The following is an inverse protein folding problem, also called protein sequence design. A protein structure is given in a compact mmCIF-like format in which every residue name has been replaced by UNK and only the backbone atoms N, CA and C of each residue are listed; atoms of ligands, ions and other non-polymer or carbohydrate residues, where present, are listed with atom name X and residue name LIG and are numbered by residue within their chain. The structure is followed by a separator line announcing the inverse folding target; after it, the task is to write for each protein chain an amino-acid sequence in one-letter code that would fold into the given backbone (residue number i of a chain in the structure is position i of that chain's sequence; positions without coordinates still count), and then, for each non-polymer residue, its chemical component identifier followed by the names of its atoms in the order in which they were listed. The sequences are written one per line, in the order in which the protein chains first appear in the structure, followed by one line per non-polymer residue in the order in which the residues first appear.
data_IF_796204128549
#
_entry.id   IF_796204128549
#
_cell.length_a   1.000
_cell.length_b   1.000
_cell.length_c   1.000
_cell.angle_alpha   90.00
_cell.angle_beta   90.00
_cell.angle_gamma   90.00
#
_symmetry.space_group_name_H-M   'P 1'
#
loop_
_entity.id
_entity.type
_entity.pdbx_description
1 polymer ?
#
# COMPACT_ATOMS: atom_id res chain seq x y z
N UNK A 1 -34.79 9.88 40.59
CA UNK A 1 -34.06 8.89 40.04
C UNK A 1 -34.31 8.88 38.49
N UNK A 2 -35.94 8.14 38.58
CA UNK A 2 -35.73 7.68 36.72
C UNK A 2 -35.43 8.82 35.87
N UNK A 3 -35.69 10.04 35.63
CA UNK A 3 -34.58 11.07 34.73
C UNK A 3 -33.29 11.09 34.41
N UNK A 4 -32.58 10.73 35.54
CA UNK A 4 -31.00 10.50 35.16
C UNK A 4 -30.45 9.28 34.36
N UNK A 5 -31.16 8.40 34.80
CA UNK A 5 -31.18 6.98 34.57
C UNK A 5 -31.34 7.09 32.70
N UNK A 6 -32.71 7.31 32.47
CA UNK A 6 -32.77 7.81 30.67
C UNK A 6 -32.23 8.89 30.14
N UNK A 7 -31.40 10.09 31.06
CA UNK A 7 -30.62 10.89 30.14
C UNK A 7 -29.25 10.29 29.86
N UNK A 8 -28.75 9.44 30.74
CA UNK A 8 -27.58 8.43 30.86
C UNK A 8 -27.96 7.47 29.48
N UNK A 9 -29.17 6.76 29.60
CA UNK A 9 -29.41 5.68 28.19
C UNK A 9 -29.00 6.36 26.72
N UNK A 10 -29.85 7.47 27.00
CA UNK A 10 -29.91 8.66 25.53
C UNK A 10 -28.66 9.27 25.19
N UNK A 11 -27.73 9.99 25.95
CA UNK A 11 -26.44 10.13 25.71
C UNK A 11 -25.48 8.97 25.48
N UNK A 12 -25.68 7.93 26.14
CA UNK A 12 -24.97 6.35 25.12
C UNK A 12 -25.42 6.09 23.57
N UNK A 13 -26.67 5.82 23.60
CA UNK A 13 -27.18 6.00 22.48
C UNK A 13 -26.74 7.01 21.19
N UNK A 14 -26.54 8.48 21.56
CA UNK A 14 -26.52 9.34 20.87
C UNK A 14 -24.62 9.48 20.56
N UNK A 15 -24.05 8.51 21.72
CA UNK A 15 -22.69 8.52 21.51
C UNK A 15 -22.03 7.27 20.42
N UNK A 16 -22.82 6.35 20.22
CA UNK A 16 -22.90 4.66 19.87
C UNK A 16 -23.29 5.10 18.68
N UNK A 17 -24.13 6.34 17.95
CA UNK A 17 -24.75 6.12 16.59
C UNK A 17 -24.04 7.58 16.13
N UNK A 18 -23.29 8.56 17.21
CA UNK A 18 -22.69 9.20 16.25
C UNK A 18 -21.09 7.96 15.71
N UNK A 19 -20.71 7.40 16.92
CA UNK A 19 -19.13 6.80 16.44
C UNK A 19 -19.55 5.73 15.14
N UNK A 20 -20.84 5.02 14.99
CA UNK A 20 -21.28 4.29 14.29
C UNK A 20 -21.54 5.16 12.67
N UNK A 21 -21.86 6.00 12.56
CA UNK A 21 -21.98 7.35 11.20
C UNK A 21 -20.22 8.04 11.30
N UNK A 22 -19.70 7.73 11.70
CA UNK A 22 -18.24 8.27 12.03
C UNK A 22 -17.19 7.17 11.28
N UNK A 23 -17.68 5.74 11.52
CA UNK A 23 -17.02 4.50 10.97
C UNK A 23 -17.72 4.73 9.31
N UNK A 24 -18.62 4.75 9.11
CA UNK A 24 -19.12 4.47 7.42
C UNK A 24 -18.28 6.16 7.00
N UNK A 25 -18.29 6.97 7.30
CA UNK A 25 -17.22 7.83 6.24
C UNK A 25 -15.71 7.91 5.82
N UNK A 26 -15.23 6.69 6.82
CA UNK A 26 -13.79 5.99 6.76
C UNK A 26 -13.60 4.69 5.53
N UNK A 27 -14.83 4.58 4.84
CA UNK A 27 -14.87 3.60 4.02
C UNK A 27 -14.12 3.96 3.25
N UNK A 28 -12.44 4.16 3.06
CA UNK A 28 -10.95 4.57 1.91
C UNK A 28 -11.44 3.24 1.08
N UNK A 29 -11.92 3.53 0.02
CA UNK A 29 -11.28 2.88 -1.25
C UNK A 29 -10.42 1.86 -0.93
N UNK A 30 -9.83 0.74 -0.39
CA UNK A 30 -8.74 0.06 -0.96
C UNK A 30 -8.80 -0.63 -2.19
N UNK A 31 -8.18 0.45 -2.67
CA UNK A 31 -7.85 -0.06 -4.10
C UNK A 31 -6.72 -1.21 -3.92
N UNK A 32 -7.02 -2.25 -4.30
CA UNK A 32 -6.41 -3.52 -4.27
C UNK A 32 -5.21 -3.21 -5.45
N UNK A 33 -3.88 -2.87 -5.45
CA UNK A 33 -3.05 -2.90 -6.46
C UNK A 33 -3.18 -4.34 -6.94
N UNK A 34 -3.33 -4.45 -7.94
CA UNK A 34 -3.51 -5.78 -9.36
C UNK A 34 -2.74 -5.83 -9.41
N UNK A 35 -1.58 -7.07 -9.33
CA UNK A 35 -0.44 -7.42 -9.86
C UNK A 35 0.73 -7.70 -8.65
N UNK A 36 1.03 -7.45 -7.60
CA UNK A 36 2.10 -7.84 -6.71
C UNK A 36 0.72 -7.98 -4.84
N UNK A 37 1.43 -8.82 -4.43
CA UNK A 37 0.89 -9.67 -3.31
C UNK A 37 1.92 -10.17 -2.48
N UNK A 38 2.26 -9.43 -1.14
CA UNK A 38 2.90 -9.38 -0.13
C UNK A 38 2.83 -11.08 0.73
N UNK A 39 3.89 -11.91 0.27
CA UNK A 39 3.46 -13.55 1.29
C UNK A 39 4.80 -13.63 2.02
N UNK A 40 5.50 -13.33 2.70
CA UNK A 40 6.46 -13.69 3.53
C UNK A 40 7.33 -13.15 2.89
N UNK A 41 7.68 -11.74 3.07
CA UNK A 41 8.92 -10.50 2.76
C UNK A 41 8.84 -10.95 1.06
N UNK A 42 8.10 -12.11 0.42
CA UNK A 42 8.54 -11.41 -1.26
C UNK A 42 7.68 -11.49 -2.18
N UNK A 43 7.96 -10.31 -2.72
CA UNK A 43 7.08 -9.68 -3.67
C UNK A 43 6.39 -10.64 -4.80
N UNK A 44 4.66 -11.10 -4.80
CA UNK A 44 4.76 -12.38 -5.87
C UNK A 44 3.80 -11.31 -6.95
N UNK A 45 4.42 -11.75 -7.87
CA UNK A 45 3.81 -10.99 -9.55
C UNK A 45 2.61 -12.27 -10.01
N UNK A 46 1.79 -11.73 -10.14
CA UNK A 46 0.38 -12.68 -10.64
C UNK A 46 0.44 -12.63 -12.16
N UNK A 47 0.76 -13.60 -12.90
CA UNK A 47 0.80 -13.48 -14.38
C UNK A 47 -0.24 -14.91 -14.77
N UNK A 48 -1.37 -14.96 -15.16
CA UNK A 48 -2.44 -15.32 -15.87
C UNK A 48 -2.28 -16.44 -14.72
N UNK A 49 -1.80 -17.80 -14.55
CA UNK A 49 -1.94 -18.74 -14.17
C UNK A 49 -0.78 -18.77 -13.22
N UNK A 50 0.53 -18.22 -14.02
CA UNK A 50 2.01 -18.28 -12.88
C UNK A 50 2.39 -17.23 -11.98
N UNK A 51 3.46 -17.40 -11.55
CA UNK A 51 3.67 -16.08 -9.83
C UNK A 51 5.29 -16.01 -10.74
N UNK A 52 5.72 -15.03 -10.63
CA UNK A 52 7.09 -14.99 -10.08
C UNK A 52 7.49 -13.81 -9.05
N UNK A 53 8.60 -13.82 -8.48
CA UNK A 53 9.08 -12.76 -7.38
C UNK A 53 9.87 -11.92 -8.55
N UNK A 54 9.24 -10.54 -7.90
CA UNK A 54 9.48 -9.41 -7.92
C UNK A 54 10.59 -9.02 -6.68
N UNK A 55 12.27 -7.95 -7.39
CA UNK A 55 12.60 -7.68 -6.52
C UNK A 55 13.26 -6.75 -6.97
N UNK A 56 13.02 -5.37 -6.60
CA UNK A 56 13.76 -3.79 -6.86
C UNK A 56 14.17 -3.17 -5.20
N UNK A 57 15.64 -2.93 -6.01
CA UNK A 57 16.77 -2.52 -5.37
C UNK A 57 17.75 -1.35 -5.79
N UNK A 58 18.23 -0.48 -5.22
CA UNK A 58 19.02 0.81 -5.54
C UNK A 58 20.30 0.52 -4.70
N UNK A 59 21.80 0.11 -5.51
CA UNK A 59 22.88 -0.23 -5.39
C UNK A 59 23.26 1.05 -4.38
N UNK A 60 23.12 2.40 -4.85
CA UNK A 60 23.48 3.17 -4.16
C UNK A 60 22.91 4.16 -2.99
N UNK A 61 21.71 2.97 -2.46
CA UNK A 61 20.96 3.31 -1.30
C UNK A 61 21.71 2.68 0.19
N UNK A 62 21.95 3.28 1.10
CA UNK A 62 22.29 3.13 2.40
C UNK A 62 21.06 2.05 2.71
N UNK A 63 20.46 2.13 2.29
CA UNK A 63 19.11 0.81 2.98
C UNK A 63 18.98 0.32 2.08
N UNK A 64 19.70 -1.06 2.00
CA UNK A 64 19.63 -2.60 1.42
C UNK A 64 18.63 -3.16 1.57
N UNK A 65 17.61 -2.16 1.33
CA UNK A 65 15.92 -3.03 1.27
C UNK A 65 15.87 -3.23 -0.03
N UNK A 66 15.08 -4.40 -0.12
CA UNK A 66 14.29 -4.87 -1.57
C UNK A 66 13.24 -3.88 -1.49
N UNK A 67 12.83 -3.50 -2.53
CA UNK A 67 11.46 -2.84 -2.63
C UNK A 67 10.02 -3.09 -3.59
N UNK A 68 9.35 -3.50 -3.19
CA UNK A 68 8.19 -4.15 -3.56
C UNK A 68 7.73 -2.93 -5.24
N UNK A 69 6.76 -1.99 -4.21
CA UNK A 69 5.73 -0.83 -5.03
C UNK A 69 6.43 0.47 -4.66
N UNK A 70 6.99 0.81 -3.44
CA UNK A 70 7.23 2.32 -3.00
C UNK A 70 9.02 1.92 -3.25
N UNK A 71 9.80 2.70 -3.89
CA UNK A 71 10.93 3.30 -4.18
C UNK A 71 11.44 4.56 -3.53
N UNK A 72 11.88 4.42 -2.50
CA UNK A 72 12.08 5.92 -1.68
C UNK A 72 12.56 7.00 -2.52
N UNK A 73 13.51 6.97 -3.17
CA UNK A 73 13.96 7.79 -4.23
C UNK A 73 14.02 7.73 -5.56
N UNK A 74 14.84 8.84 -6.18
CA UNK A 74 15.34 8.35 -7.94
C UNK A 74 16.87 8.09 -7.81
N UNK A 75 17.06 7.46 -8.88
CA UNK A 75 18.85 6.76 -9.15
C UNK A 75 18.45 5.90 -9.62
N UNK A 76 19.92 5.04 -9.51
CA UNK A 76 19.91 3.38 -10.22
C UNK A 76 19.38 2.56 -10.19
N UNK A 77 18.03 2.33 -10.16
CA UNK A 77 17.60 1.16 -9.58
C UNK A 77 17.28 -0.32 -10.53
N UNK A 78 17.99 -1.20 -9.80
CA UNK A 78 17.91 -2.66 -10.54
C UNK A 78 16.56 -3.41 -10.36
N UNK A 79 16.16 -3.65 -10.87
CA UNK A 79 14.73 -5.03 -11.01
C UNK A 79 15.20 -6.36 -11.40
N UNK A 80 14.85 -7.51 -10.48
CA UNK A 80 15.03 -9.14 -10.58
C UNK A 80 13.68 -9.18 -10.69
N UNK A 81 13.47 -10.15 -11.75
CA UNK A 81 11.80 -10.81 -11.79
C UNK A 81 12.48 -12.29 -11.62
N UNK A 82 12.43 -12.96 -10.61
CA UNK A 82 12.31 -14.74 -10.87
C UNK A 82 11.75 -15.26 -10.95
N UNK A 83 11.27 -16.37 -11.89
CA UNK A 83 10.26 -17.45 -12.09
C UNK A 83 10.14 -18.13 -10.98
N UNK A 84 8.76 -18.35 -10.54
CA UNK A 84 8.42 -19.43 -9.10
C UNK A 84 8.16 -20.63 -10.32
N UNK A 85 7.57 -20.49 -11.16
CA UNK A 85 7.05 -21.87 -12.24
C UNK A 85 8.25 -22.06 -13.12
N UNK A 86 8.58 -23.70 -13.55
CA UNK A 86 9.84 -23.98 -14.20
C UNK A 86 8.94 -24.01 -15.51
N UNK A 87 7.88 -23.67 -16.37
CA UNK A 87 7.34 -23.87 -17.34
C UNK A 87 7.69 -22.01 -18.09
N UNK A 88 8.01 -21.18 -17.20
CA UNK A 88 7.47 -19.90 -17.88
C UNK A 88 9.66 -20.00 -18.50
N UNK A 89 10.07 -20.79 -18.09
CA UNK A 89 11.96 -20.86 -18.78
C UNK A 89 11.60 -21.03 -20.07
N UNK A 90 10.91 -21.71 -20.81
CA UNK A 90 10.34 -21.74 -22.44
C UNK A 90 9.85 -20.87 -22.93
N UNK A 91 9.19 -19.72 -21.84
CA UNK A 91 8.23 -18.93 -22.45
C UNK A 91 9.32 -17.78 -23.20
N UNK A 92 8.81 -16.86 -24.15
CA UNK A 92 9.15 -15.77 -24.26
C UNK A 92 8.76 -14.85 -23.34
N UNK A 93 9.67 -13.98 -22.53
CA UNK A 93 8.97 -12.96 -21.34
C UNK A 93 9.78 -11.56 -21.84
N UNK A 94 8.11 -10.84 -22.24
CA UNK A 94 8.71 -9.36 -22.39
C UNK A 94 8.50 -8.75 -21.05
N UNK A 95 9.38 -7.21 -21.14
CA UNK A 95 9.00 -6.37 -20.44
C UNK A 95 8.99 -5.24 -20.44
N UNK A 96 7.64 -3.83 -20.44
CA UNK A 96 7.91 -2.42 -20.55
C UNK A 96 7.58 -1.90 -18.97
N UNK A 97 8.16 -0.54 -18.78
CA UNK A 97 8.13 0.15 -18.11
C UNK A 97 7.48 1.58 -18.47
N UNK A 98 6.35 2.03 -17.96
CA UNK A 98 5.79 3.01 -18.60
C UNK A 98 5.55 3.98 -17.57
N UNK A 99 5.14 5.51 -17.57
CA UNK A 99 4.69 6.65 -16.71
C UNK A 99 3.36 5.75 -16.50
N UNK A 100 2.85 6.24 -15.14
CA UNK A 100 1.79 6.11 -15.10
C UNK A 100 0.64 7.61 -15.21
N UNK A 101 0.18 7.40 -16.31
CA UNK A 101 -0.38 8.69 -17.02
C UNK A 101 -1.72 8.80 -16.60
N UNK A 102 -2.93 7.98 -16.29
CA UNK A 102 -3.59 7.47 -16.22
C UNK A 102 -4.94 7.22 -17.58
N UNK A 103 -3.20 7.25 -18.35
CA UNK A 103 -4.09 6.42 -20.20
C UNK A 103 -2.76 5.63 -20.64
N UNK A 104 -3.61 4.59 -21.20
CA UNK A 104 -2.29 3.83 -22.13
C UNK A 104 -2.99 3.48 -23.60
N UNK A 105 -3.40 4.39 -23.82
CA UNK A 105 -3.51 4.68 -25.38
C UNK A 105 -2.39 4.73 -26.37
N UNK A 106 -1.51 5.02 -25.78
CA UNK A 106 -0.66 5.24 -26.45
C UNK A 106 0.55 5.04 -25.81
N UNK A 107 0.79 3.52 -25.98
CA UNK A 107 1.96 2.93 -24.98
C UNK A 107 3.57 3.06 -25.56
N UNK A 108 3.63 3.73 -26.47
CA UNK A 108 5.28 3.94 -26.91
C UNK A 108 5.38 5.00 -26.80
N UNK A 109 4.81 6.10 -26.67
CA UNK A 109 4.80 7.37 -26.11
C UNK A 109 5.04 8.03 -24.66
N UNK A 110 4.41 6.72 -23.52
CA UNK A 110 4.93 6.91 -22.11
C UNK A 110 5.28 5.46 -21.94
N UNK A 111 6.14 4.85 -22.87
CA UNK A 111 7.23 3.37 -22.06
C UNK A 111 8.55 4.69 -22.12
N UNK A 112 9.39 4.38 -21.03
CA UNK A 112 10.61 4.56 -20.34
C UNK A 112 11.72 3.65 -20.75
N UNK A 113 11.65 2.40 -20.53
CA UNK A 113 12.24 0.99 -20.56
C UNK A 113 11.52 0.06 -21.57
N UNK A 114 12.02 -0.51 -22.28
CA UNK A 114 11.36 -1.48 -23.53
C UNK A 114 12.48 -3.04 -23.14
N UNK A 115 12.21 -4.09 -22.96
CA UNK A 115 13.16 -5.21 -23.02
C UNK A 115 11.94 -5.90 -23.95
N UNK A 116 12.51 -6.32 -25.13
CA UNK A 116 11.66 -7.39 -26.21
C UNK A 116 11.42 -9.02 -25.92
N UNK A 117 10.31 -9.56 -26.01
CA UNK A 117 9.88 -10.68 -25.65
C UNK A 117 11.13 -11.51 -26.00
N UNK A 118 12.08 -12.28 -24.88
CA UNK A 118 12.85 -13.11 -25.05
C UNK A 118 13.15 -14.65 -23.96
N UNK A 119 13.51 -15.83 -24.43
CA UNK A 119 13.38 -16.81 -23.66
C UNK A 119 14.35 -16.55 -22.55
N UNK A 120 14.61 -17.17 -21.46
CA UNK A 120 15.25 -16.84 -20.21
C UNK A 120 15.33 -18.06 -19.49
N UNK A 121 15.88 -19.17 -19.90
CA UNK A 121 16.63 -20.31 -19.56
C UNK A 121 17.17 -20.95 -17.89
N UNK A 122 17.36 -20.27 -17.38
CA UNK A 122 18.14 -19.40 -16.05
C UNK A 122 16.69 -19.03 -15.16
N UNK A 123 15.45 -19.14 -15.72
CA UNK A 123 14.18 -18.67 -15.02
C UNK A 123 14.40 -16.97 -14.13
N UNK A 124 15.39 -15.91 -14.65
CA UNK A 124 15.67 -14.64 -14.25
C UNK A 124 15.45 -13.75 -14.71
N UNK A 125 15.00 -12.73 -15.53
CA UNK A 125 14.99 -11.44 -16.34
C UNK A 125 15.37 -10.10 -14.69
N UNK A 126 16.40 -10.40 -15.33
CA UNK A 126 16.96 -8.73 -14.97
C UNK A 126 17.42 -7.48 -15.37
N UNK A 127 17.12 -6.20 -15.42
CA UNK A 127 17.49 -5.05 -15.53
C UNK A 127 17.97 -4.16 -14.64
N UNK A 128 18.43 -2.98 -15.35
CA UNK A 128 18.78 -1.74 -14.87
C UNK A 128 17.88 -0.39 -15.44
N UNK A 129 17.76 0.50 -14.64
CA UNK A 129 17.08 1.82 -15.23
C UNK A 129 17.51 2.93 -14.29
N UNK A 130 17.90 4.17 -14.59
CA UNK A 130 18.28 5.44 -13.93
C UNK A 130 16.66 6.32 -13.60
N UNK A 131 16.26 6.60 -12.44
CA UNK A 131 15.02 7.24 -12.38
C UNK A 131 15.47 8.82 -12.05
N UNK A 132 15.13 9.38 -13.31
CA UNK A 132 15.79 10.45 -13.02
C UNK A 132 14.96 11.78 -12.18
N UNK A 133 13.36 11.49 -12.08
CA UNK A 133 12.54 12.28 -11.74
C UNK A 133 11.70 11.06 -10.63
N UNK A 134 10.93 12.12 -9.63
CA UNK A 134 10.16 10.88 -8.99
C UNK A 134 8.65 10.95 -9.81
N UNK A 135 8.04 10.00 -9.38
CA UNK A 135 6.76 9.71 -10.02
C UNK A 135 5.86 8.40 -10.14
N UNK A 136 5.00 8.15 -10.42
CA UNK A 136 4.35 6.76 -10.55
C UNK A 136 4.61 6.13 -12.14
N UNK A 137 4.45 4.79 -12.16
CA UNK A 137 5.01 4.24 -13.41
C UNK A 137 4.07 2.48 -13.01
N UNK A 138 4.18 2.05 -14.10
CA UNK A 138 3.51 0.48 -14.23
C UNK A 138 4.59 -0.16 -15.05
N UNK A 139 4.87 -1.17 -13.99
CA UNK A 139 5.50 -2.68 -15.21
C UNK A 139 5.11 -3.13 -15.76
N UNK A 140 4.65 -3.66 -17.15
CA UNK A 140 3.67 -4.67 -17.80
C UNK A 140 4.59 -5.71 -17.88
N UNK A 141 4.41 -6.73 -17.41
CA UNK A 141 5.31 -8.22 -17.88
C UNK A 141 4.02 -9.09 -18.74
N UNK A 142 4.90 -9.73 -20.00
CA UNK A 142 4.03 -10.68 -21.09
C UNK A 142 4.48 -11.62 -20.83
N UNK A 143 3.99 -12.34 -21.19
CA UNK A 143 4.35 -14.23 -20.95
C UNK A 143 3.48 -14.92 -22.16
N UNK A 144 4.47 -15.50 -23.25
CA UNK A 144 3.90 -16.38 -23.72
C UNK A 144 4.19 -15.90 -25.90
N UNK A 145 4.14 -16.50 -26.40
CA UNK A 145 4.24 -16.29 -27.82
C UNK A 145 3.43 -15.33 -28.75
N UNK A 146 2.34 -15.06 -27.88
CA UNK A 146 1.26 -14.53 -28.94
C UNK A 146 1.48 -13.12 -27.36
N UNK A 147 1.82 -13.07 -26.03
CA UNK A 147 1.38 -12.35 -24.71
C UNK A 147 0.02 -12.75 -23.90
N UNK A 148 0.42 -13.95 -23.94
CA UNK A 148 -1.20 -14.27 -23.60
C UNK A 148 -1.49 -13.82 -22.36
N UNK A 149 -0.30 -13.93 -21.27
CA UNK A 149 -0.82 -13.52 -20.19
C UNK A 149 0.45 -11.83 -20.11
N UNK A 150 -0.51 -11.32 -19.80
CA UNK A 150 -0.18 -9.69 -18.96
C UNK A 150 -0.03 -9.06 -17.50
N UNK A 151 0.91 -9.04 -16.94
CA UNK A 151 0.64 -8.48 -15.71
C UNK A 151 0.96 -7.31 -15.58
N UNK A 152 0.26 -6.46 -14.94
CA UNK A 152 0.25 -4.79 -14.25
C UNK A 152 0.94 -4.73 -13.27
N UNK A 153 1.88 -4.08 -12.81
CA UNK A 153 2.21 -3.86 -11.47
C UNK A 153 3.01 -2.31 -11.55
N UNK A 154 1.95 -1.32 -10.78
CA UNK A 154 1.63 -0.28 -10.29
C UNK A 154 3.08 0.32 -8.86
N UNK A 155 3.88 1.02 -9.81
CA UNK A 155 5.11 1.32 -8.82
C UNK A 155 5.16 2.58 -8.30
N UNK A 156 5.62 3.30 -7.72
CA UNK A 156 6.16 4.68 -7.04
C UNK A 156 7.73 5.09 -7.15
N UNK A 157 8.53 5.53 -7.47
CA UNK A 157 9.42 6.15 -7.63
C UNK A 157 10.14 7.91 -6.59
N UNK A 158 10.59 7.78 -5.23
CA UNK A 158 10.44 9.07 -4.89
C UNK A 158 9.17 9.72 -4.70
N UNK A 159 7.98 9.06 -4.44
CA UNK A 159 6.85 9.50 -4.39
C UNK A 159 7.10 9.23 -2.53
N UNK A 160 7.85 9.85 -2.01
CA UNK A 160 7.41 10.00 -0.64
C UNK A 160 5.85 9.97 0.14
N UNK A 161 5.45 9.27 0.63
CA UNK A 161 3.74 9.27 1.53
C UNK A 161 4.21 10.07 2.73
N UNK A 162 4.80 11.60 2.59
CA UNK A 162 4.97 12.49 3.57
C UNK A 162 3.92 13.15 4.30
N UNK A 163 3.02 13.31 3.20
CA UNK A 163 1.96 13.85 3.80
C UNK A 163 0.49 12.80 4.36
N UNK A 164 0.76 11.57 3.37
CA UNK A 164 0.01 10.48 4.38
C UNK A 164 0.82 10.50 6.14
N UNK A 165 1.73 10.39 6.40
CA UNK A 165 2.70 9.98 7.53
C UNK A 165 2.59 11.02 8.41
N UNK A 166 2.83 12.50 7.91
CA UNK A 166 2.16 13.57 8.79
C UNK A 166 0.96 13.87 9.05
N UNK A 167 0.05 13.77 8.28
CA UNK A 167 -1.54 14.29 8.13
C UNK A 167 -1.83 13.21 9.30
N UNK A 168 -1.40 12.38 9.33
CA UNK A 168 -1.98 10.65 10.42
C UNK A 168 -1.81 11.61 11.55
N UNK A 169 -0.21 11.55 12.24
CA UNK A 169 0.28 12.17 13.09
C UNK A 169 -0.20 13.59 13.47
N UNK A 170 -0.49 14.50 13.06
CA UNK A 170 -1.47 15.81 13.51
C UNK A 170 -2.72 15.70 13.87
N UNK A 171 -3.09 14.49 13.29
CA UNK A 171 -4.35 14.76 13.57
C UNK A 171 -5.18 13.40 14.40
N UNK A 172 -4.39 12.22 14.45
CA UNK A 172 -4.89 10.85 15.06
C UNK A 172 -4.29 11.40 16.56
N UNK A 173 -3.11 12.15 17.24
CA UNK A 173 -2.55 11.85 17.80
C UNK A 173 -3.26 13.62 18.88
N UNK A 174 -3.82 14.09 18.58
CA UNK A 174 -4.34 14.84 19.27
C UNK A 174 -5.86 14.43 19.47
N UNK A 175 -6.52 13.68 18.95
CA UNK A 175 -7.73 13.14 19.01
C UNK A 175 -7.76 12.28 20.05
N UNK A 176 -7.13 11.06 20.11
CA UNK A 176 -6.63 10.10 21.01
C UNK A 176 -6.37 10.82 22.24
N UNK A 177 -5.54 11.58 22.47
CA UNK A 177 -4.92 12.42 23.55
C UNK A 177 -6.62 13.35 24.10
N UNK A 178 -7.17 13.86 23.37
CA UNK A 178 -8.52 14.74 24.18
C UNK A 178 -9.54 13.19 24.39
N UNK A 179 -9.55 12.58 23.81
CA UNK A 179 -10.42 11.06 23.73
C UNK A 179 -9.84 10.38 25.28
N UNK A 180 -8.21 10.24 25.69
CA UNK A 180 -8.12 9.98 27.28
C UNK A 180 -8.29 11.04 28.46
N UNK A 181 -7.96 11.98 27.87
CA UNK A 181 -8.25 12.79 28.72
C UNK A 181 -9.75 13.04 29.15
N UNK A 182 -10.63 13.10 28.15
CA UNK A 182 -12.33 12.96 28.42
C UNK A 182 -12.28 11.72 29.31
N UNK A 183 -11.60 10.30 28.90
CA UNK A 183 -11.95 8.95 29.89
C UNK A 183 -11.73 9.34 30.87
N UNK A 184 -10.55 9.87 31.13
CA UNK A 184 -10.22 9.98 33.11
C UNK A 184 -10.75 10.63 33.46
N UNK A 185 -11.52 12.18 33.02
CA UNK A 185 -12.25 12.97 33.73
C UNK A 185 -13.40 12.09 34.20
N UNK A 186 -14.06 11.40 32.90
CA UNK A 186 -15.40 10.59 33.32
C UNK A 186 -15.11 9.79 34.88
N UNK A 187 -14.37 9.18 34.45
CA UNK A 187 -13.58 7.76 35.14
C UNK A 187 -13.51 8.37 37.18
N UNK A 188 -12.73 9.89 37.18
CA UNK A 188 -12.33 10.53 38.50
C UNK A 188 -13.79 10.79 38.64
N UNK A 189 -14.35 11.47 37.98
CA UNK A 189 -15.82 11.74 38.53
C UNK A 189 -16.81 11.43 38.55
N UNK A 190 -17.02 9.22 38.29
CA UNK A 190 -17.47 8.48 38.79
C UNK A 190 -17.25 7.86 40.02
N UNK A 191 -15.55 8.02 40.29
CA UNK A 191 -15.18 7.69 41.62
C UNK A 191 -15.20 8.90 42.77
N UNK A 192 -15.76 9.63 42.45
CA UNK A 192 -16.15 11.48 43.50
C UNK A 192 -17.58 10.69 43.86
N UNK A 193 -18.29 10.50 43.15
CA UNK A 193 -19.49 10.04 43.45
C UNK A 193 -19.64 9.10 44.47
N UNK A 194 -19.07 7.79 44.30
CA UNK A 194 -18.62 6.63 45.76
C UNK A 194 -18.41 6.94 46.59
N UNK A 195 -17.38 7.84 46.92
CA UNK A 195 -17.00 8.43 47.75
C UNK A 195 -17.68 9.31 48.78
N UNK A 196 -18.07 10.11 48.32
CA UNK A 196 -19.83 11.38 48.87
C UNK A 196 -20.93 10.06 49.26
N UNK A 197 -20.94 9.14 48.78
CA UNK A 197 -21.97 8.32 49.45
C UNK A 197 -21.27 7.32 50.66
N UNK A 198 -19.73 7.20 50.73
CA UNK A 198 -19.43 6.25 51.92
C UNK A 198 -19.44 7.42 53.18
N UNK A 199 -19.77 8.50 53.08
CA UNK A 199 -19.37 9.03 54.23
C UNK A 199 -20.64 10.04 55.04
N UNK A 200 -21.87 9.77 53.98
CA UNK A 200 -22.64 9.99 54.70
C UNK A 200 -23.50 9.03 55.23
#
# INVERSE_FOLDING_TARGET
MKSFVCLKLMFGCAVVAMGALMGALLSTQAQAHGGLSMAEDMCKLTIGPYMMHFTGYQPSSTQEKQFCEDIPGTGHTVVVLDYIEQELRSLPTEVRIIRDTGSEQDLEAVTILHIPPKVYPNGSVDFAYNFDKPGKFVGLVMVGDQQQHTSRFPFSVGESNFISRYILSIYMVPVAALAAVAALFFFMRDRRKSSEIAVS
#
